data_IF_177254091273
#
_entry.id   IF_177254091273
#
_cell.length_a   1.000
_cell.length_b   1.000
_cell.length_c   1.000
_cell.angle_alpha   90.00
_cell.angle_beta   90.00
_cell.angle_gamma   90.00
#
_symmetry.space_group_name_H-M   'P 1'
#
loop_
_entity.id
_entity.type
_entity.pdbx_description
1 polymer ?
#
# COMPACT_ATOMS: atom_id res chain seq x y z
N UNK A 1 6.53 3.17 22.61
CA UNK A 1 6.61 2.64 21.41
C UNK A 1 7.78 3.37 20.44
N UNK A 2 8.47 2.29 19.83
CA UNK A 2 9.48 3.20 19.00
C UNK A 2 9.25 3.62 18.16
N UNK A 3 9.58 4.08 16.99
CA UNK A 3 9.42 4.89 15.36
C UNK A 3 9.16 4.05 14.75
N UNK A 4 9.95 2.60 14.74
CA UNK A 4 9.48 1.87 14.10
C UNK A 4 8.24 0.54 14.46
N UNK A 5 8.08 0.62 15.47
CA UNK A 5 6.93 -0.33 15.63
C UNK A 5 5.66 0.77 15.15
N UNK A 6 5.38 1.88 15.48
CA UNK A 6 4.35 3.14 14.86
C UNK A 6 3.99 2.82 13.55
N UNK A 7 5.48 2.91 12.60
CA UNK A 7 5.39 3.26 11.22
C UNK A 7 4.86 1.16 11.37
N UNK A 8 5.15 0.43 11.40
CA UNK A 8 5.08 -0.76 11.36
C UNK A 8 3.16 -1.27 11.30
N UNK A 9 2.86 -0.88 12.61
CA UNK A 9 1.36 -0.74 13.01
C UNK A 9 0.60 0.11 11.91
N UNK A 10 0.91 1.75 11.58
CA UNK A 10 0.31 2.95 10.82
C UNK A 10 0.47 1.33 9.46
N UNK A 11 1.23 0.82 8.72
CA UNK A 11 1.34 0.58 7.19
C UNK A 11 0.70 -0.99 7.34
N UNK A 12 0.43 -1.79 8.63
CA UNK A 12 -0.13 -2.66 8.42
C UNK A 12 -2.04 -2.80 8.56
N UNK A 13 -2.34 -1.14 9.51
CA UNK A 13 -3.29 -0.62 9.52
C UNK A 13 -3.79 -0.15 7.90
N UNK A 14 -2.85 0.34 7.35
CA UNK A 14 -3.27 0.99 6.09
C UNK A 14 -3.21 0.04 4.53
N UNK A 15 -2.78 -1.30 5.10
CA UNK A 15 -2.76 -2.01 3.66
C UNK A 15 -4.14 -3.00 4.11
N UNK A 16 -4.70 -3.57 5.68
CA UNK A 16 -5.24 -4.42 5.99
C UNK A 16 -6.65 -4.00 5.55
N UNK A 17 -7.28 -2.93 6.17
CA UNK A 17 -8.08 -2.15 5.66
C UNK A 17 -8.70 -2.13 4.52
N UNK A 18 -7.92 -1.68 3.36
CA UNK A 18 -8.36 -2.19 1.84
C UNK A 18 -8.52 -3.42 1.35
N UNK A 19 -7.22 -4.66 2.01
CA UNK A 19 -7.42 -5.62 1.89
C UNK A 19 -8.99 -6.93 2.22
N UNK A 20 -9.47 -6.52 2.97
CA UNK A 20 -10.76 -6.80 3.83
C UNK A 20 -12.20 -6.70 2.74
N UNK A 21 -12.01 -5.56 1.99
CA UNK A 21 -12.79 -5.29 0.99
C UNK A 21 -12.71 -6.06 -0.09
N UNK A 22 -11.55 -6.15 -0.53
CA UNK A 22 -10.87 -6.88 -1.90
C UNK A 22 -11.20 -8.42 -1.58
N UNK A 23 -10.73 -9.01 -0.17
CA UNK A 23 -11.03 -10.28 -0.27
C UNK A 23 -12.88 -10.79 -0.42
N UNK A 24 -13.51 -9.75 0.23
CA UNK A 24 -14.78 -9.79 0.25
C UNK A 24 -15.46 -9.84 -1.15
N UNK A 25 -14.88 -8.67 -1.66
CA UNK A 25 -15.69 -8.51 -2.97
C UNK A 25 -15.02 -10.02 -4.20
N UNK A 26 -14.15 -10.71 -3.91
CA UNK A 26 -13.71 -11.56 -4.65
C UNK A 26 -14.87 -12.41 -5.34
N UNK A 27 -15.52 -13.13 -4.67
CA UNK A 27 -16.49 -14.28 -5.06
C UNK A 27 -17.51 -13.81 -5.99
N UNK A 28 -18.12 -12.43 -6.14
CA UNK A 28 -18.87 -11.77 -6.55
C UNK A 28 -19.05 -10.73 -7.68
N UNK A 29 -17.72 -10.21 -7.98
CA UNK A 29 -16.93 -9.44 -8.73
C UNK A 29 -17.65 -7.81 -8.31
N UNK A 30 -17.89 -7.77 -6.96
CA UNK A 30 -19.26 -7.03 -6.59
C UNK A 30 -18.44 -5.11 -6.61
N UNK A 31 -19.19 -4.18 -6.27
CA UNK A 31 -18.77 -3.09 -6.26
C UNK A 31 -17.73 -2.87 -4.76
N UNK A 32 -17.90 -3.76 -4.18
CA UNK A 32 -17.18 -3.91 -2.88
C UNK A 32 -15.70 -3.89 -3.24
N UNK A 33 -15.25 -5.27 -4.20
CA UNK A 33 -13.95 -5.32 -5.13
C UNK A 33 -13.27 -4.27 -5.04
N UNK A 34 -14.04 -3.36 -6.46
CA UNK A 34 -13.77 -2.25 -7.41
C UNK A 34 -13.16 -1.31 -5.78
N UNK A 35 -14.16 -0.93 -4.93
CA UNK A 35 -14.00 0.41 -3.78
C UNK A 35 -12.86 -0.19 -2.87
N UNK A 36 -12.68 -1.55 -2.86
CA UNK A 36 -11.52 -2.24 -1.58
C UNK A 36 -10.16 -1.41 -2.92
N UNK A 37 -10.36 -2.00 -4.25
CA UNK A 37 -9.10 -1.59 -5.28
C UNK A 37 -8.63 -0.36 -4.68
N UNK A 38 -9.70 0.63 -5.21
CA UNK A 38 -9.60 2.20 -5.73
C UNK A 38 -8.77 2.51 -4.04
N UNK A 39 -9.56 2.25 -2.71
CA UNK A 39 -8.85 2.67 -1.56
C UNK A 39 -7.35 2.69 -1.43
N UNK A 40 -7.24 1.29 -2.15
CA UNK A 40 -5.81 0.51 -2.02
C UNK A 40 -4.72 1.16 -2.82
N UNK A 41 -5.14 1.50 -4.30
CA UNK A 41 -4.33 2.34 -5.29
C UNK A 41 -4.14 3.54 -4.58
N UNK A 42 -5.25 4.47 -3.52
CA UNK A 42 -4.67 5.93 -3.12
C UNK A 42 -4.68 5.76 -2.12
N UNK A 43 -4.07 5.00 -1.66
CA UNK A 43 -3.57 4.79 -0.53
C UNK A 43 -2.07 4.85 -0.87
N UNK A 44 -1.44 3.96 -2.10
CA UNK A 44 -0.33 3.71 -2.35
C UNK A 44 0.41 4.82 -3.45
N UNK A 45 -0.48 5.73 -3.44
CA UNK A 45 -0.51 7.12 -4.53
C UNK A 45 0.25 8.10 -3.11
N UNK A 46 -0.56 7.96 -2.24
CA UNK A 46 0.13 8.93 -1.00
C UNK A 46 0.99 8.14 -0.55
N UNK A 47 1.54 6.83 -0.05
CA UNK A 47 2.42 6.02 0.78
C UNK A 47 3.77 6.25 -0.01
N UNK A 48 3.58 5.92 -1.12
CA UNK A 48 5.09 5.30 -2.39
C UNK A 48 6.17 6.65 -2.64
N UNK A 49 5.44 7.87 -2.45
CA UNK A 49 6.28 9.55 -2.92
C UNK A 49 7.05 9.22 -1.51
N UNK A 50 6.28 9.11 -0.49
CA UNK A 50 6.99 9.60 1.11
C UNK A 50 7.90 8.40 1.14
N UNK A 51 7.70 6.94 0.92
CA UNK A 51 9.06 5.96 0.97
C UNK A 51 9.96 5.83 0.21
N UNK A 52 9.66 6.37 -1.01
CA UNK A 52 10.38 7.10 -1.89
C UNK A 52 11.66 8.07 -1.77
N UNK A 53 10.86 9.06 -0.79
CA UNK A 53 11.35 10.01 -0.97
C UNK A 53 12.33 9.95 0.45
N UNK A 54 11.84 9.45 1.54
CA UNK A 54 13.09 8.23 2.56
C UNK A 54 14.40 7.98 1.96
N UNK A 55 13.61 7.05 0.47
CA UNK A 55 15.21 6.53 0.33
C UNK A 55 16.17 7.12 -0.01
N UNK A 56 16.02 8.29 -0.88
CA UNK A 56 16.64 9.29 -1.47
C UNK A 56 17.59 9.92 -0.66
N UNK A 57 16.48 10.50 0.73
CA UNK A 57 17.23 11.57 2.14
C UNK A 57 17.88 10.95 2.99
N UNK A 58 17.86 9.23 3.00
CA UNK A 58 18.48 8.50 4.03
C UNK A 58 18.80 7.76 3.56
N UNK A 59 20.38 7.59 3.17
CA UNK A 59 20.86 6.16 2.19
C UNK A 59 21.21 5.24 3.19
N UNK A 60 21.86 5.64 4.17
CA UNK A 60 21.45 4.64 5.58
C UNK A 60 20.90 4.18 6.04
N UNK A 61 19.58 4.84 5.82
CA UNK A 61 17.70 4.55 6.07
C UNK A 61 17.98 2.59 6.03
N UNK A 62 16.95 2.84 7.09
CA UNK A 62 16.88 1.17 7.72
C UNK A 62 16.16 -0.06 6.49
N UNK A 63 16.55 -0.89 6.26
CA UNK A 63 16.02 -1.70 5.20
C UNK A 63 14.77 -1.96 4.66
N UNK A 64 13.81 -2.07 5.69
CA UNK A 64 12.49 -1.73 5.67
C UNK A 64 11.97 -0.98 4.98
N UNK A 65 12.45 0.25 4.88
CA UNK A 65 11.49 1.21 4.75
C UNK A 65 12.12 1.63 3.06
N UNK A 66 12.55 0.86 2.41
CA UNK A 66 13.48 0.80 1.22
C UNK A 66 12.33 -0.65 0.68
N UNK A 67 12.23 -1.62 1.23
CA UNK A 67 11.15 -2.73 1.13
C UNK A 67 9.94 -2.56 1.25
N UNK A 68 9.43 -1.51 2.03
CA UNK A 68 7.76 -0.93 2.06
C UNK A 68 7.37 -0.03 0.86
N UNK A 69 8.66 0.84 0.50
CA UNK A 69 8.54 1.96 -1.08
C UNK A 69 8.40 0.71 -2.28
N UNK A 70 9.13 -0.49 -2.35
CA UNK A 70 9.35 -1.23 -3.47
C UNK A 70 7.78 -2.28 -3.42
N UNK A 71 7.12 -2.35 -2.32
CA UNK A 71 6.10 -3.05 -2.03
C UNK A 71 5.01 -2.08 -2.58
N UNK A 72 4.90 -1.00 -1.91
CA UNK A 72 3.79 0.38 -2.63
C UNK A 72 4.00 0.29 -3.68
N UNK A 73 4.72 0.71 -4.87
CA UNK A 73 5.48 0.56 -6.24
C UNK A 73 4.48 -0.59 -6.91
N UNK A 74 5.29 -1.85 -6.29
CA UNK A 74 4.08 -2.94 -6.95
C UNK A 74 2.41 -3.15 -6.96
N UNK A 75 2.43 -3.04 -6.20
CA UNK A 75 0.80 -2.82 -5.42
C UNK A 75 0.50 -1.79 -6.09
N UNK A 76 0.74 -0.48 -6.30
CA UNK A 76 -0.22 0.79 -7.02
C UNK A 76 0.11 0.37 -8.76
N UNK A 77 1.44 -0.62 -8.95
CA UNK A 77 1.17 -0.61 -10.71
C UNK A 77 0.06 -2.15 -10.84
N UNK A 78 -0.43 -2.87 -9.61
CA UNK A 78 -0.85 -4.24 -9.60
C UNK A 78 -2.29 -3.50 -9.81
N UNK A 79 -2.92 -2.47 -8.80
CA UNK A 79 -4.29 -1.70 -8.58
C UNK A 79 -4.41 -1.03 -10.03
N UNK A 80 -3.76 -0.33 -10.61
CA UNK A 80 -3.54 0.63 -12.16
C UNK A 80 -3.95 -0.69 -13.29
N UNK A 81 -3.15 -1.54 -13.22
CA UNK A 81 -3.50 -2.98 -13.96
C UNK A 81 -4.65 -2.98 -13.99
N UNK A 82 -5.22 -3.24 -12.54
CA UNK A 82 -7.00 -3.87 -12.59
C UNK A 82 -8.03 -3.04 -12.68
N UNK A 83 -7.58 -1.58 -12.94
CA UNK A 83 -8.24 -0.74 -13.88
C UNK A 83 -8.50 -0.48 -15.03
N UNK A 84 -7.51 -1.08 -15.88
CA UNK A 84 -6.94 -0.89 -17.10
C UNK A 84 -7.73 -2.20 -17.71
N UNK A 85 -8.16 -3.57 -17.30
CA UNK A 85 -8.34 -4.93 -17.68
C UNK A 85 -9.83 -5.05 -17.20
#
# INVERSE_FOLDING_TARGET
>A
MNSFTKEMLLNLGLLVFPFIFIISGISDSSPVLYIGIMLLGIICILMAPIYVYYWFNNPKGLWYRKTLAIVYIVVLLACINSYIF
#
